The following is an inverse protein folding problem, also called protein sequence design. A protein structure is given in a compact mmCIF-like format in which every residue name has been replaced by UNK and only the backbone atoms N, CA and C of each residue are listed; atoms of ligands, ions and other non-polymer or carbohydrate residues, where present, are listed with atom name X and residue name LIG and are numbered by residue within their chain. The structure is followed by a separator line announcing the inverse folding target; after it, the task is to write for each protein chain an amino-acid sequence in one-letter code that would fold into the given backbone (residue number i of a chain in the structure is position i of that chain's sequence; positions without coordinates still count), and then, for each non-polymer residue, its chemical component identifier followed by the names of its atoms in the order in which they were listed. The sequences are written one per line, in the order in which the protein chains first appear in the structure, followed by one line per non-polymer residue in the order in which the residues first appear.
data_IF_430165348502
#
_entry.id   IF_430165348502
#
_cell.length_a   1.000
_cell.length_b   1.000
_cell.length_c   1.000
_cell.angle_alpha   90.00
_cell.angle_beta   90.00
_cell.angle_gamma   90.00
#
_symmetry.space_group_name_H-M   'P 1'
#
loop_
_entity.id
_entity.type
_entity.pdbx_description
1 polymer ?
#
# COMPACT_ATOMS: atom_id res chain seq x y z
N UNK A 1 -54.36 4.80 -13.38
CA UNK A 1 -53.13 4.52 -12.60
C UNK A 1 -51.99 5.29 -12.56
N UNK A 2 -51.43 5.79 -11.37
CA UNK A 2 -50.50 6.96 -12.05
C UNK A 2 -49.15 6.27 -12.13
N UNK A 3 -48.53 7.45 -12.60
CA UNK A 3 -47.18 6.36 -13.31
C UNK A 3 -46.16 6.59 -12.01
N UNK A 4 -45.41 5.62 -11.97
CA UNK A 4 -44.50 5.86 -11.16
C UNK A 4 -43.28 6.34 -11.90
N UNK A 5 -42.82 7.69 -12.02
CA UNK A 5 -41.65 8.55 -12.46
C UNK A 5 -40.34 7.75 -11.95
N UNK A 6 -39.15 7.85 -12.66
CA UNK A 6 -38.24 7.40 -13.13
C UNK A 6 -37.49 7.41 -11.63
N UNK A 7 -36.45 5.98 -11.31
CA UNK A 7 -35.49 6.05 -10.42
C UNK A 7 -34.45 6.60 -10.86
N UNK A 8 -33.64 7.33 -10.45
CA UNK A 8 -32.45 7.88 -10.59
C UNK A 8 -31.51 7.36 -10.36
N UNK A 9 -30.82 6.39 -10.93
CA UNK A 9 -29.74 5.87 -9.98
C UNK A 9 -28.49 6.75 -9.75
N UNK A 10 -28.80 6.98 -8.97
CA UNK A 10 -27.21 8.32 -8.19
C UNK A 10 -26.03 6.92 -8.23
N UNK A 11 -25.57 7.47 -9.25
CA UNK A 11 -23.97 6.84 -9.53
C UNK A 11 -22.76 6.79 -8.04
N UNK A 12 -22.77 5.48 -7.54
CA UNK A 12 -22.17 5.11 -6.45
C UNK A 12 -20.68 5.91 -6.16
N UNK A 13 -20.43 7.30 -5.61
CA UNK A 13 -19.25 7.85 -5.45
C UNK A 13 -18.22 7.10 -4.75
N UNK A 14 -18.37 5.89 -4.17
CA UNK A 14 -17.21 5.30 -3.29
C UNK A 14 -16.15 4.36 -4.34
N UNK A 15 -15.11 4.35 -3.79
CA UNK A 15 -13.61 4.19 -5.13
C UNK A 15 -13.94 2.94 -5.06
N UNK A 16 -13.56 2.42 -6.35
CA UNK A 16 -14.07 1.16 -6.70
C UNK A 16 -12.99 0.01 -6.32
N UNK A 17 -13.48 -1.03 -5.45
CA UNK A 17 -12.35 -1.40 -4.64
C UNK A 17 -11.97 -2.86 -5.64
N UNK A 18 -10.56 -2.77 -6.05
CA UNK A 18 -10.03 -4.02 -6.51
C UNK A 18 -9.12 -4.55 -5.72
N UNK A 19 -8.90 -6.05 -5.90
CA UNK A 19 -7.80 -6.95 -5.30
C UNK A 19 -6.23 -6.70 -5.88
N UNK A 20 -5.45 -6.67 -4.79
CA UNK A 20 -4.20 -6.53 -5.19
C UNK A 20 -3.43 -7.24 -5.46
N UNK A 21 -2.48 -7.65 -6.86
CA UNK A 21 -1.88 -8.26 -7.10
C UNK A 21 -0.29 -8.33 -6.93
N UNK A 22 1.00 -9.18 -6.62
CA UNK A 22 2.06 -8.93 -7.04
C UNK A 22 2.77 -8.03 -7.89
N UNK A 23 3.31 -6.96 -7.39
CA UNK A 23 3.91 -6.18 -8.33
C UNK A 23 2.99 -4.79 -8.50
N UNK A 24 1.81 -4.76 -7.62
CA UNK A 24 1.50 -3.57 -7.31
C UNK A 24 2.19 -2.34 -6.95
N UNK A 25 1.73 -0.85 -7.51
CA UNK A 25 2.58 -0.06 -7.15
C UNK A 25 2.27 0.70 -5.98
N UNK A 26 3.65 0.85 -5.02
CA UNK A 26 3.26 1.58 -3.77
C UNK A 26 3.97 2.62 -3.39
N UNK A 27 3.16 3.55 -2.86
CA UNK A 27 3.98 5.07 -1.93
C UNK A 27 3.87 5.05 -0.87
N UNK A 28 4.84 5.92 -0.37
CA UNK A 28 4.87 6.21 0.89
C UNK A 28 5.18 7.96 0.99
N UNK A 29 4.42 8.58 1.82
CA UNK A 29 3.85 10.11 1.81
C UNK A 29 5.16 10.40 2.27
N UNK A 30 6.33 10.03 2.69
CA UNK A 30 7.88 10.76 3.16
C UNK A 30 8.74 10.20 2.55
N UNK A 31 8.69 9.26 1.80
CA UNK A 31 9.55 8.54 0.52
C UNK A 31 9.37 9.25 -0.73
N UNK A 32 10.27 9.31 -1.20
CA UNK A 32 10.82 10.15 -2.79
C UNK A 32 10.22 9.13 -4.07
N UNK A 33 10.15 7.98 -3.67
CA UNK A 33 10.09 7.01 -4.88
C UNK A 33 8.75 6.33 -4.79
N UNK A 34 7.94 5.49 -5.76
CA UNK A 34 6.99 3.93 -5.61
C UNK A 34 7.89 3.25 -5.57
N UNK A 35 7.81 2.23 -5.19
CA UNK A 35 7.98 0.39 -5.71
C UNK A 35 7.40 -0.26 -5.76
N UNK A 36 7.31 -1.71 -6.12
CA UNK A 36 6.68 -2.58 -6.69
C UNK A 36 6.27 -3.33 -5.27
N UNK A 37 5.17 -3.85 -4.66
CA UNK A 37 4.79 -5.09 -3.90
C UNK A 37 4.88 -6.11 -4.05
N UNK A 38 5.82 -7.06 -3.49
CA UNK A 38 6.76 -8.31 -4.09
C UNK A 38 5.83 -9.43 -3.06
N UNK A 39 6.16 -10.46 -4.06
CA UNK A 39 5.93 -11.83 -2.83
C UNK A 39 7.15 -12.99 -3.17
N UNK A 40 7.99 -13.30 -1.93
CA UNK A 40 8.86 -14.59 -2.91
C UNK A 40 8.14 -16.06 -3.35
N UNK A 41 6.75 -16.08 -2.70
CA UNK A 41 6.20 -17.36 -2.94
C UNK A 41 4.39 -17.00 -2.96
N UNK A 42 3.54 -17.35 -4.37
CA UNK A 42 2.09 -17.40 -4.49
C UNK A 42 1.29 -17.71 -3.21
N UNK A 43 0.61 -17.24 -3.08
CA UNK A 43 -0.67 -17.73 -1.66
C UNK A 43 -1.74 -18.72 -2.68
N UNK A 44 -1.06 -19.21 -4.22
CA UNK A 44 -1.85 -20.28 -4.66
C UNK A 44 -3.20 -19.45 -5.25
N UNK A 45 -3.97 -18.36 -5.43
CA UNK A 45 -4.21 -17.52 -6.13
C UNK A 45 -3.94 -16.67 -6.49
N UNK A 46 -4.76 -16.76 -8.00
CA UNK A 46 -4.51 -15.90 -9.42
C UNK A 46 -5.13 -15.33 -9.62
N UNK A 47 -5.18 -13.62 -9.64
CA UNK A 47 -6.03 -12.74 -10.83
C UNK A 47 -5.30 -12.71 -12.17
N UNK A 48 -5.29 -12.51 -13.04
CA UNK A 48 -5.02 -12.48 -14.69
C UNK A 48 -3.51 -12.73 -14.62
N UNK A 49 -2.98 -14.36 -13.91
CA UNK A 49 -2.21 -15.09 -13.99
C UNK A 49 -0.80 -14.15 -12.88
N UNK A 50 -1.28 -13.24 -12.39
CA UNK A 50 -0.52 -12.99 -11.63
C UNK A 50 -0.72 -12.94 -9.99
N UNK A 51 0.03 -13.05 -8.79
CA UNK A 51 -0.43 -13.44 -7.47
C UNK A 51 -0.99 -12.85 -6.41
N UNK A 52 -2.25 -13.40 -6.16
CA UNK A 52 -3.05 -12.25 -5.36
C UNK A 52 -2.32 -11.83 -3.87
N UNK A 53 -2.74 -10.52 -3.65
CA UNK A 53 -1.83 -10.62 -2.18
C UNK A 53 -3.05 -10.41 -0.72
N UNK A 54 -2.22 -10.84 0.30
CA UNK A 54 -3.42 -10.70 1.33
C UNK A 54 -2.51 -9.37 2.25
N UNK A 55 -3.62 -9.23 3.51
CA UNK A 55 -2.66 -8.10 4.39
C UNK A 55 -1.85 -8.61 5.22
N UNK A 56 -1.57 -9.89 5.13
CA UNK A 56 0.15 -10.30 5.48
C UNK A 56 1.27 -9.88 4.69
N UNK A 57 1.19 -9.67 3.65
CA UNK A 57 2.25 -9.24 2.91
C UNK A 57 2.73 -7.92 2.69
N UNK A 58 3.38 -7.93 4.24
CA UNK A 58 3.67 -6.43 4.48
C UNK A 58 5.24 -5.68 5.52
N UNK A 59 6.22 -7.50 5.18
CA UNK A 59 7.72 -7.76 5.42
C UNK A 59 7.99 -6.83 5.07
N UNK A 60 8.98 -5.81 5.68
CA UNK A 60 10.38 -5.03 4.84
C UNK A 60 11.21 -5.41 4.32
N UNK A 61 12.24 -5.13 3.59
CA UNK A 61 12.84 -6.15 2.27
C UNK A 61 12.34 -7.02 1.58
N UNK A 62 11.25 -7.62 1.93
CA UNK A 62 10.50 -9.08 1.03
C UNK A 62 9.64 -8.56 0.14
N UNK A 63 7.97 -8.03 1.15
CA UNK A 63 7.12 -7.42 0.51
C UNK A 63 7.04 -6.27 0.03
N UNK A 64 7.43 -5.42 1.02
CA UNK A 64 7.90 -3.70 1.04
C UNK A 64 9.32 -3.47 1.05
N UNK A 65 9.80 -2.62 -0.02
CA UNK A 65 10.76 -2.34 -0.28
C UNK A 65 11.20 -1.37 -0.08
N UNK A 66 12.03 -0.13 -0.49
CA UNK A 66 12.59 0.88 -0.04
C UNK A 66 11.69 2.33 -1.11
N UNK A 67 11.50 2.99 -0.60
CA UNK A 67 11.09 4.39 -1.09
C UNK A 67 11.68 5.35 -1.46
N UNK A 68 12.98 5.03 -2.13
CA UNK A 68 14.49 6.07 -2.41
C UNK A 68 14.88 7.05 -0.77
N UNK A 69 14.47 8.39 -0.64
CA UNK A 69 14.60 9.00 0.43
C UNK A 69 13.56 9.16 1.29
N UNK A 70 13.82 9.29 2.41
CA UNK A 70 12.73 9.41 3.42
C UNK A 70 13.06 10.96 3.73
N UNK A 71 12.12 11.69 4.21
CA UNK A 71 12.18 13.26 4.52
C UNK A 71 11.23 13.49 5.56
N UNK A 72 10.97 12.00 6.36
CA UNK A 72 10.19 11.92 7.86
C UNK A 72 11.46 12.67 9.10
N UNK A 73 11.00 13.46 9.93
CA UNK A 73 12.01 13.95 10.69
C UNK A 73 12.00 13.35 12.54
N UNK A 74 10.81 11.97 12.26
CA UNK A 74 10.80 11.18 13.12
C UNK A 74 11.49 9.70 12.93
N UNK A 75 11.97 9.82 11.79
CA UNK A 75 13.19 8.43 11.15
C UNK A 75 14.31 9.28 12.05
N UNK A 76 15.06 8.47 13.25
CA UNK A 76 16.61 8.97 13.60
C UNK A 76 17.29 9.18 12.51
N UNK A 77 17.50 8.22 11.60
CA UNK A 77 18.70 8.91 10.47
C UNK A 77 18.34 9.83 9.98
N UNK A 78 17.09 10.27 9.59
CA UNK A 78 17.01 11.29 9.05
C UNK A 78 16.77 12.37 10.06
N UNK A 79 16.65 12.41 11.05
CA UNK A 79 16.72 13.48 12.26
C UNK A 79 18.09 13.78 12.38
N UNK A 80 19.40 12.87 12.75
CA UNK A 80 20.66 12.90 13.42
C UNK A 80 21.05 13.73 11.89
N UNK A 81 20.64 13.29 10.96
CA UNK A 81 21.48 14.35 9.42
C UNK A 81 21.04 15.29 9.29
N UNK A 82 19.88 15.79 9.35
CA UNK A 82 19.33 17.31 9.81
C UNK A 82 19.80 18.03 10.82
N UNK A 83 19.89 17.40 12.04
CA UNK A 83 20.86 18.00 12.98
C UNK A 83 22.13 18.03 12.58
N UNK A 84 22.78 17.51 12.53
CA UNK A 84 24.00 17.46 11.62
C UNK A 84 24.51 18.76 10.48
N UNK A 85 23.18 18.96 9.69
CA UNK A 85 23.29 19.39 8.41
C UNK A 85 22.48 21.05 9.11
N UNK A 86 22.89 21.60 10.72
CA UNK A 86 22.66 23.18 10.81
C UNK A 86 20.95 23.13 11.04
N UNK A 87 19.97 21.86 11.16
CA UNK A 87 18.36 21.99 11.14
C UNK A 87 18.06 21.83 9.48
N UNK A 88 18.33 22.13 9.03
CA UNK A 88 18.14 21.77 7.54
C UNK A 88 18.14 20.61 7.24
N UNK A 89 16.59 20.55 6.74
CA UNK A 89 16.28 19.00 6.52
C UNK A 89 17.26 18.09 5.49
N UNK A 90 17.77 17.21 5.78
CA UNK A 90 18.30 16.39 5.17
C UNK A 90 17.77 14.96 4.60
N UNK A 91 17.42 14.46 3.55
CA UNK A 91 16.85 12.92 3.28
C UNK A 91 17.68 12.36 3.09
N UNK A 92 17.54 10.92 3.92
CA UNK A 92 18.35 9.69 3.86
C UNK A 92 17.60 8.50 3.45
N UNK A 93 18.24 7.18 3.13
CA UNK A 93 17.85 6.50 2.53
C UNK A 93 16.34 5.92 3.11
N UNK A 94 15.21 5.83 2.57
CA UNK A 94 14.33 5.22 3.59
C UNK A 94 14.09 3.61 3.65
N UNK A 95 14.37 3.25 4.50
CA UNK A 95 14.47 1.41 5.52
C UNK A 95 12.14 1.64 5.94
N UNK A 96 11.58 1.38 4.98
CA UNK A 96 10.17 1.31 5.74
C UNK A 96 10.23 0.37 7.07
N UNK A 97 9.64 0.54 7.95
CA UNK A 97 9.43 -0.47 9.12
C UNK A 97 8.72 -0.55 9.49
N UNK A 98 7.52 -1.73 9.25
CA UNK A 98 6.01 -1.93 9.17
C UNK A 98 6.22 -3.01 9.98
N UNK A 99 5.70 -3.02 10.92
CA UNK A 99 5.15 -4.04 12.46
C UNK A 99 3.88 -4.85 12.22
N UNK A 100 2.92 -4.06 11.32
CA UNK A 100 1.64 -4.95 11.65
C UNK A 100 1.08 -4.77 9.88
N UNK A 101 -0.15 -5.96 9.90
CA UNK A 101 -0.79 -6.25 8.71
C UNK A 101 -0.99 -4.70 8.08
N UNK A 102 -1.58 -5.03 6.79
CA UNK A 102 -2.51 -3.81 5.95
C UNK A 102 -3.61 -3.89 6.58
N UNK A 103 -4.01 -2.19 6.85
CA UNK A 103 -5.28 -1.80 7.74
C UNK A 103 -6.43 -2.01 6.24
N UNK A 104 -7.91 -2.67 6.86
CA UNK A 104 -8.59 -2.68 5.65
C UNK A 104 -8.44 -3.63 4.44
N UNK A 105 -8.40 -4.36 5.30
CA UNK A 105 -8.55 -5.70 3.87
C UNK A 105 -9.69 -6.48 3.82
N UNK A 106 -10.08 -7.43 2.64
CA UNK A 106 -11.49 -7.91 2.68
C UNK A 106 -11.34 -8.99 3.46
N UNK A 107 -11.98 -8.59 4.89
CA UNK A 107 -12.27 -9.66 5.94
C UNK A 107 -13.23 -11.44 5.57
N UNK A 108 -13.88 -11.10 4.99
CA UNK A 108 -14.84 -12.08 4.36
C UNK A 108 -14.29 -12.59 2.90
N UNK A 109 -13.13 -12.40 2.67
CA UNK A 109 -12.58 -13.05 1.41
C UNK A 109 -11.17 -13.58 1.74
N UNK A 110 -11.00 -15.07 1.94
CA UNK A 110 -9.59 -15.20 2.56
C UNK A 110 -8.84 -15.64 1.39
N UNK A 111 -7.33 -15.72 1.47
CA UNK A 111 -6.14 -16.02 0.86
C UNK A 111 -5.27 -16.29 1.82
N UNK A 112 -5.23 -17.88 1.77
CA UNK A 112 -4.03 -18.48 2.44
C UNK A 112 -4.50 -17.94 3.82
N UNK A 113 -6.15 -18.16 4.45
CA UNK A 113 -6.70 -18.01 5.74
C UNK A 113 -6.56 -16.66 6.45
N UNK A 114 -6.05 -15.56 5.29
CA UNK A 114 -5.98 -14.33 5.50
C UNK A 114 -6.57 -12.99 4.78
N UNK A 115 -7.80 -12.21 5.50
CA UNK A 115 -7.84 -11.38 4.45
C UNK A 115 -7.22 -10.78 3.53
N UNK A 116 -8.10 -10.71 1.91
CA UNK A 116 -7.25 -10.41 0.50
C UNK A 116 -6.86 -9.12 0.36
N UNK A 117 -6.06 -8.44 0.01
CA UNK A 117 -5.55 -7.04 0.00
C UNK A 117 -6.47 -6.55 -1.04
N UNK A 118 -6.86 -5.46 -0.67
CA UNK A 118 -7.48 -4.21 -1.46
C UNK A 118 -6.65 -2.78 -1.95
N UNK A 119 -6.93 -2.30 -2.98
CA UNK A 119 -6.44 -1.25 -3.68
C UNK A 119 -6.47 0.16 -2.15
N UNK A 120 -7.61 -0.17 -1.42
CA UNK A 120 -8.01 0.80 -0.68
C UNK A 120 -7.32 0.57 0.72
N UNK A 121 -6.48 -0.69 1.05
CA UNK A 121 -5.86 -0.83 2.15
C UNK A 121 -4.39 -0.30 2.18
N UNK A 122 -4.38 0.03 3.52
CA UNK A 122 -3.49 1.21 3.64
C UNK A 122 -2.47 0.51 5.18
N UNK A 123 -0.90 0.89 4.97
CA UNK A 123 0.26 0.29 6.38
C UNK A 123 0.92 1.76 6.85
N UNK A 124 1.06 1.47 8.07
CA UNK A 124 1.98 2.62 8.46
C UNK A 124 3.66 1.97 8.55
N UNK A 125 4.14 3.06 8.65
CA UNK A 125 5.83 3.09 8.78
C UNK A 125 5.53 3.43 10.39
N UNK A 126 6.35 2.83 11.67
CA UNK A 126 6.81 3.55 12.78
C UNK A 126 7.01 4.64 12.70
N UNK A 127 8.06 5.17 11.96
CA UNK A 127 8.38 6.79 11.88
C UNK A 127 6.78 7.96 11.78
N UNK A 128 6.24 7.15 11.21
CA UNK A 128 4.95 7.83 10.42
C UNK A 128 4.56 7.90 9.87
N UNK A 129 5.48 7.39 8.14
CA UNK A 129 4.74 7.39 7.30
C UNK A 129 3.65 6.16 6.66
N UNK A 130 2.54 6.72 6.09
CA UNK A 130 1.15 6.02 5.28
C UNK A 130 1.84 5.39 3.95
N UNK A 131 1.68 4.11 4.27
CA UNK A 131 1.99 3.49 2.50
C UNK A 131 1.03 3.53 2.12
N UNK A 132 0.61 3.51 0.85
CA UNK A 132 -0.70 3.36 -0.07
C UNK A 132 -0.46 2.34 -1.21
N UNK A 133 -1.27 2.22 -1.83
CA UNK A 133 -1.99 1.32 -2.88
C UNK A 133 -2.02 2.53 -4.30
N UNK A 134 -1.14 2.77 -5.36
CA UNK A 134 -1.29 3.48 -5.95
C UNK A 134 -1.73 2.98 -7.20
N UNK A 135 -1.19 1.85 -7.43
CA UNK A 135 -2.00 0.63 -8.70
C UNK A 135 -1.98 -0.40 -7.84
N UNK A 136 -3.26 -1.31 -8.33
CA UNK A 136 -3.50 -3.20 -7.90
C UNK A 136 -2.21 -3.74 -8.60
N UNK A 137 -1.84 -3.92 -10.02
CA UNK A 137 -0.97 -4.22 -10.63
C UNK A 137 -1.83 -5.47 -11.81
N UNK A 138 -2.92 -4.98 -11.32
CA UNK A 138 -4.23 -6.28 -12.59
C UNK A 138 -3.72 -5.68 -13.82
N UNK A 139 -3.31 -4.27 -14.25
CA UNK A 139 -3.14 -4.24 -15.30
C UNK A 139 -1.87 -4.39 -16.18
N UNK A 140 -1.68 -5.17 -17.41
CA UNK A 140 -0.80 -5.25 -17.99
C UNK A 140 -0.14 -3.97 -18.86
N UNK A 141 1.02 -3.73 -18.78
CA UNK A 141 1.70 -2.69 -19.93
C UNK A 141 2.19 -3.60 -20.70
#
# INVERSE_FOLDING_TARGET
MPMIEDVDVVPSSAPKKSYVVAGAILSCDYGSQKNKLKTPFSHGVYIRNQAQMNVNDYRPQVNIMPFGKCKCEKNPTVAAATAANNGVLKPMPCVPVVTMPWIDGKADVLVENHPALLNTSTNMCIYGGCIRIEDDGQEQS
#
